data_IF_299513596647
#
_entry.id   IF_299513596647
#
_cell.length_a   1.000
_cell.length_b   1.000
_cell.length_c   1.000
_cell.angle_alpha   90.00
_cell.angle_beta   90.00
_cell.angle_gamma   90.00
#
_symmetry.space_group_name_H-M   'P 1'
#
loop_
_entity.id
_entity.type
_entity.pdbx_description
1 polymer ?
#
# COMPACT_ATOMS: atom_id res chain seq x y z
N UNK A 1 42.74 25.74 2.66
CA UNK A 1 41.61 25.91 1.59
C UNK A 1 40.49 25.27 1.74
N UNK A 2 39.41 25.57 3.13
CA UNK A 2 38.54 24.96 3.05
C UNK A 2 37.01 24.65 1.92
N UNK A 3 36.71 23.58 2.08
CA UNK A 3 35.84 23.84 0.77
C UNK A 3 34.50 23.52 1.49
N UNK A 4 33.78 25.00 1.79
CA UNK A 4 32.31 24.75 2.08
C UNK A 4 31.73 24.21 2.04
N UNK A 5 31.19 23.58 2.90
CA UNK A 5 29.67 22.70 2.36
C UNK A 5 28.75 23.26 1.98
N UNK A 6 28.47 22.58 0.72
CA UNK A 6 26.97 23.11 0.50
C UNK A 6 25.96 22.56 1.14
N UNK A 7 25.25 23.31 2.08
CA UNK A 7 24.43 23.17 2.98
C UNK A 7 22.82 22.91 2.02
N UNK A 8 22.47 21.91 1.29
CA UNK A 8 21.55 21.62 0.59
C UNK A 8 20.16 21.99 1.76
N UNK A 9 19.76 23.52 1.46
CA UNK A 9 18.72 23.93 1.73
C UNK A 9 17.53 22.98 1.62
N UNK A 10 17.03 22.39 2.53
CA UNK A 10 15.34 21.61 2.00
C UNK A 10 14.35 22.40 2.09
N UNK A 11 14.37 23.45 1.45
CA UNK A 11 13.28 24.53 1.20
C UNK A 11 13.27 24.84 -0.02
N UNK A 12 11.83 24.25 -0.76
CA UNK A 12 11.51 23.97 -1.93
C UNK A 12 11.10 23.33 -3.12
N UNK A 13 11.24 21.69 -2.63
CA UNK A 13 10.89 20.72 -3.01
C UNK A 13 9.70 20.75 -2.91
N UNK A 14 8.62 21.40 -3.90
CA UNK A 14 7.98 20.89 -4.78
C UNK A 14 6.30 20.12 -4.55
N UNK A 15 5.65 21.12 -3.53
CA UNK A 15 3.99 21.05 -2.85
C UNK A 15 3.30 22.10 -4.27
N UNK A 16 3.92 21.85 -4.97
CA UNK A 16 3.14 22.75 -6.13
C UNK A 16 2.79 22.50 -7.26
N UNK A 17 3.07 21.25 -7.42
CA UNK A 17 2.92 20.61 -8.79
C UNK A 17 1.22 20.88 -9.66
N UNK A 18 1.28 20.80 -10.34
CA UNK A 18 -0.55 21.10 -11.27
C UNK A 18 -1.03 19.95 -10.80
N UNK A 19 -0.61 19.18 -10.46
CA UNK A 19 -0.73 17.68 -10.25
C UNK A 19 -1.55 17.51 -8.85
N UNK A 20 -0.95 17.55 -8.10
CA UNK A 20 -0.98 17.97 -6.67
C UNK A 20 -2.17 18.88 -6.25
N UNK A 21 -2.13 20.13 -6.93
CA UNK A 21 -2.98 20.97 -6.77
C UNK A 21 -4.48 20.80 -7.44
N UNK A 22 -5.03 20.06 -8.63
CA UNK A 22 -5.72 19.59 -8.97
C UNK A 22 -6.29 18.57 -8.04
N UNK A 23 -5.29 17.76 -7.34
CA UNK A 23 -5.97 16.20 -6.44
C UNK A 23 -6.32 17.06 -5.59
N UNK A 24 -6.16 17.77 -4.88
CA UNK A 24 -6.39 18.57 -3.73
C UNK A 24 -5.40 18.50 -2.46
N UNK A 25 -3.98 17.60 -2.97
CA UNK A 25 -3.60 17.12 -1.91
C UNK A 25 -2.71 18.43 -0.83
N UNK A 26 -2.46 19.35 -0.99
CA UNK A 26 -1.88 20.74 -0.32
C UNK A 26 -3.19 20.78 0.83
N UNK A 27 -4.10 20.95 0.39
CA UNK A 27 -5.34 21.19 1.33
C UNK A 27 -5.60 20.04 2.00
N UNK A 28 -5.59 18.84 1.97
CA UNK A 28 -5.90 17.43 2.31
C UNK A 28 -4.74 17.05 3.05
N UNK A 29 -3.66 16.89 3.27
CA UNK A 29 -2.38 16.91 3.93
C UNK A 29 -1.62 18.09 4.82
N UNK A 30 -2.35 19.43 4.82
CA UNK A 30 -2.32 20.49 5.60
C UNK A 30 -2.06 19.92 6.79
N UNK A 31 -1.46 20.58 7.88
CA UNK A 31 -1.13 20.21 8.91
C UNK A 31 -0.82 18.68 9.76
N UNK A 32 -0.91 17.94 8.85
CA UNK A 32 -0.72 16.32 8.64
C UNK A 32 0.63 15.83 9.08
N UNK A 33 1.26 14.92 9.78
CA UNK A 33 2.51 14.54 9.89
C UNK A 33 2.47 13.28 8.94
N UNK A 34 3.46 14.21 7.56
CA UNK A 34 3.77 13.22 6.61
C UNK A 34 4.62 12.48 6.56
N UNK A 35 5.47 12.37 7.78
CA UNK A 35 6.51 11.47 8.29
C UNK A 35 5.62 10.09 8.71
N UNK A 36 4.83 10.28 9.33
CA UNK A 36 3.74 9.08 10.25
C UNK A 36 3.07 8.71 9.00
N UNK A 37 2.55 9.27 8.11
CA UNK A 37 1.35 8.88 6.61
C UNK A 37 2.43 8.06 6.05
N UNK A 38 4.02 8.70 5.68
CA UNK A 38 4.79 7.39 5.06
C UNK A 38 4.90 6.52 5.75
N UNK A 39 5.38 6.29 7.15
CA UNK A 39 5.85 5.15 7.58
C UNK A 39 5.01 3.87 8.05
N UNK A 40 3.80 4.87 7.63
CA UNK A 40 2.19 3.89 7.79
C UNK A 40 2.29 3.00 6.49
N UNK A 41 3.09 3.84 5.72
CA UNK A 41 2.71 2.64 3.78
C UNK A 41 4.12 2.12 4.25
N UNK A 42 5.27 1.69 4.90
CA UNK A 42 6.11 0.78 5.12
C UNK A 42 5.59 -0.69 4.99
N UNK A 43 6.67 -1.78 4.32
CA UNK A 43 6.42 -2.77 3.94
C UNK A 43 6.70 -3.49 5.86
N UNK A 44 6.09 -3.95 6.19
CA UNK A 44 6.11 -5.05 7.42
C UNK A 44 7.54 -5.68 6.94
N UNK A 45 8.73 -5.24 8.34
CA UNK A 45 9.80 -5.90 8.42
C UNK A 45 9.45 -7.64 8.18
N UNK A 46 10.94 -7.99 7.28
CA UNK A 46 10.68 -9.75 7.13
C UNK A 46 12.01 -9.80 7.94
N UNK A 47 11.97 -11.15 8.39
CA UNK A 47 13.08 -11.70 9.43
C UNK A 47 12.66 -12.87 10.40
N UNK A 48 13.46 -13.96 10.73
CA UNK A 48 13.28 -14.35 11.79
C UNK A 48 12.51 -14.35 13.00
N UNK A 49 12.82 -13.27 13.36
CA UNK A 49 12.30 -12.73 15.07
C UNK A 49 11.01 -11.98 14.98
N UNK A 50 10.58 -10.72 13.64
CA UNK A 50 9.55 -10.50 13.36
C UNK A 50 8.59 -10.20 13.74
N UNK A 51 7.69 -11.54 14.56
CA UNK A 51 6.72 -11.84 14.69
C UNK A 51 6.36 -11.25 16.07
N UNK A 52 7.48 -10.56 16.94
CA UNK A 52 7.40 -9.95 18.19
C UNK A 52 7.69 -8.64 18.08
N UNK A 53 8.10 -7.71 16.72
CA UNK A 53 8.48 -6.47 17.30
C UNK A 53 7.33 -5.19 17.01
N UNK A 54 7.20 -4.29 17.48
CA UNK A 54 6.10 -3.90 16.62
C UNK A 54 6.96 -2.60 15.79
N UNK A 55 5.87 -1.93 15.03
CA UNK A 55 6.35 -1.28 13.86
C UNK A 55 6.22 0.02 14.26
N UNK A 56 7.32 1.35 14.67
CA UNK A 56 7.49 2.36 14.92
C UNK A 56 7.00 3.31 13.42
N UNK A 57 6.06 3.73 13.92
CA UNK A 57 5.47 4.62 13.05
C UNK A 57 5.76 6.45 13.18
N UNK A 58 5.86 7.09 14.20
CA UNK A 58 6.31 8.32 14.53
C UNK A 58 6.20 8.93 16.15
N UNK A 59 6.09 9.93 16.19
CA UNK A 59 5.70 11.06 17.32
C UNK A 59 4.40 11.94 17.02
N UNK A 60 3.02 11.65 17.19
CA UNK A 60 1.98 12.75 17.38
C UNK A 60 1.41 13.05 18.51
N UNK A 61 1.52 14.44 18.95
CA UNK A 61 1.11 14.90 19.76
C UNK A 61 2.08 15.13 21.27
N UNK A 62 3.34 14.57 21.75
CA UNK A 62 4.18 14.43 22.19
C UNK A 62 3.75 12.13 22.56
N UNK A 63 2.89 11.66 22.00
CA UNK A 63 2.59 10.15 21.82
C UNK A 63 3.57 9.34 20.97
N UNK A 64 4.36 8.43 21.42
CA UNK A 64 4.49 7.69 20.70
C UNK A 64 3.50 6.53 19.69
N UNK A 65 3.50 6.53 18.19
CA UNK A 65 3.01 5.66 17.88
C UNK A 65 3.15 4.40 16.95
N UNK A 66 2.32 3.57 17.28
CA UNK A 66 3.47 2.33 16.51
C UNK A 66 1.99 1.09 16.12
N UNK A 67 2.53 0.51 15.25
CA UNK A 67 1.49 -0.51 14.47
C UNK A 67 2.21 -1.68 15.55
N UNK A 68 1.21 -2.44 16.20
CA UNK A 68 1.30 -3.37 17.29
C UNK A 68 2.00 -4.92 16.32
N UNK A 69 3.23 -5.92 16.57
CA UNK A 69 3.45 -6.80 15.81
C UNK A 69 2.19 -7.84 15.77
N UNK A 70 0.75 -8.05 16.32
CA UNK A 70 -0.07 -8.73 15.90
C UNK A 70 -0.39 -8.39 14.40
N UNK A 71 -0.65 -6.95 14.32
CA UNK A 71 -0.99 -5.88 13.23
C UNK A 71 -0.33 -6.38 12.43
N UNK A 72 1.12 -6.25 12.64
CA UNK A 72 2.18 -6.32 11.35
C UNK A 72 2.30 -8.10 10.63
N UNK A 73 1.58 -8.96 11.41
CA UNK A 73 1.78 -10.17 11.26
C UNK A 73 0.64 -10.40 10.37
N UNK A 74 -0.59 -10.13 10.41
CA UNK A 74 -1.57 -9.77 9.47
C UNK A 74 -1.22 -9.38 8.48
N UNK A 75 -0.26 -7.93 8.26
CA UNK A 75 -0.14 -7.27 7.31
C UNK A 75 1.09 -8.37 6.13
N UNK A 76 1.82 -9.16 6.74
CA UNK A 76 3.04 -9.81 6.16
C UNK A 76 1.67 -11.13 5.55
N UNK A 77 0.78 -11.47 5.96
CA UNK A 77 -0.20 -12.74 5.34
C UNK A 77 -0.98 -11.75 4.29
N UNK A 78 -1.39 -10.91 4.70
CA UNK A 78 -2.03 -9.86 3.33
C UNK A 78 -0.55 -9.01 2.12
N UNK A 79 0.74 -9.48 2.71
CA UNK A 79 1.52 -9.23 1.46
C UNK A 79 1.73 -9.92 0.82
N UNK A 80 1.79 -11.41 1.33
CA UNK A 80 2.28 -12.69 0.67
C UNK A 80 0.65 -12.90 0.06
N UNK A 81 -0.36 -12.38 -0.15
CA UNK A 81 -1.78 -13.05 -0.38
C UNK A 81 -1.63 -12.00 -1.63
N UNK A 82 -1.04 -10.54 -1.89
CA UNK A 82 -0.97 -10.17 -2.82
C UNK A 82 0.20 -10.08 -3.65
N UNK A 83 1.43 -10.76 -3.25
CA UNK A 83 2.09 -11.93 -4.12
C UNK A 83 1.19 -12.93 -5.26
N UNK A 84 0.65 -13.66 -4.19
CA UNK A 84 -0.22 -14.79 -5.01
C UNK A 84 -1.05 -14.49 -5.72
N UNK A 85 -1.84 -13.43 -5.20
CA UNK A 85 -2.94 -12.71 -6.29
C UNK A 85 -2.66 -12.50 -7.78
N UNK A 86 -1.15 -11.72 -7.61
CA UNK A 86 -0.51 -11.00 -8.66
C UNK A 86 0.01 -12.22 -9.91
N UNK A 87 0.56 -13.43 -8.89
CA UNK A 87 1.29 -14.24 -9.70
C UNK A 87 0.20 -15.16 -10.30
N UNK A 88 -1.11 -15.41 -10.10
CA UNK A 88 -2.18 -16.29 -10.68
C UNK A 88 -2.75 -15.52 -11.56
N UNK A 89 -2.68 -13.80 -11.69
CA UNK A 89 -3.49 -12.78 -12.22
C UNK A 89 -2.35 -13.06 -13.50
N UNK A 90 -1.21 -13.69 -13.51
CA UNK A 90 0.24 -13.53 -14.32
C UNK A 90 -0.08 -14.62 -15.16
N UNK A 91 -0.27 -15.64 -14.41
CA UNK A 91 -0.46 -17.21 -14.83
C UNK A 91 -1.61 -16.78 -15.86
N UNK A 92 -2.73 -16.33 -15.28
CA UNK A 92 -3.94 -16.78 -16.38
C UNK A 92 -3.73 -16.50 -17.41
N UNK A 93 -3.04 -14.79 -17.25
CA UNK A 93 -3.00 -14.46 -18.80
C UNK A 93 -1.79 -14.62 -19.31
N UNK A 94 -0.48 -15.04 -19.36
CA UNK A 94 0.12 -16.37 -20.07
C UNK A 94 -1.15 -17.33 -20.23
N UNK A 95 -1.69 -18.45 -19.81
CA UNK A 95 -2.84 -19.49 -20.04
C UNK A 95 -3.90 -19.11 -21.35
N UNK A 96 -4.46 -17.48 -21.23
CA UNK A 96 -4.88 -16.95 -21.73
C UNK A 96 -4.74 -16.61 -23.15
N UNK A 97 -5.61 -17.72 -24.29
CA UNK A 97 -5.43 -17.74 -25.85
C UNK A 97 -5.40 -16.04 -26.30
N UNK A 98 -4.43 -16.74 -27.69
CA UNK A 98 -4.13 -14.74 -28.40
C UNK A 98 -5.58 -14.27 -28.81
N UNK A 99 -6.42 -14.55 -29.06
CA UNK A 99 -7.92 -14.04 -29.29
C UNK A 99 -8.66 -13.79 -28.16
N UNK A 100 -8.34 -13.97 -27.41
CA UNK A 100 -9.13 -13.54 -26.14
C UNK A 100 -8.03 -12.68 -25.18
N UNK A 101 -7.07 -12.50 -25.11
CA UNK A 101 -6.25 -10.97 -24.80
C UNK A 101 -6.14 -10.02 -26.02
N UNK A 102 -6.16 -10.62 -27.36
CA UNK A 102 -6.80 -9.50 -28.59
C UNK A 102 -8.09 -8.71 -28.07
N UNK A 103 -9.44 -9.27 -27.66
CA UNK A 103 -10.34 -9.21 -26.99
C UNK A 103 -10.42 -8.09 -26.16
N UNK A 104 -9.82 -8.56 -25.22
CA UNK A 104 -9.54 -7.45 -23.80
C UNK A 104 -9.08 -6.49 -24.23
N UNK A 105 -8.20 -5.87 -25.10
CA UNK A 105 -7.82 -4.44 -25.64
C UNK A 105 -8.85 -3.82 -26.65
N UNK A 106 -9.52 -4.65 -27.15
CA UNK A 106 -10.73 -4.03 -28.23
C UNK A 106 -12.02 -3.64 -27.88
N UNK A 107 -12.42 -2.12 -27.94
CA UNK A 107 -13.10 -1.26 -27.55
C UNK A 107 -14.55 -1.28 -28.60
N UNK A 108 -14.02 -2.64 -29.23
CA UNK A 108 -15.38 -2.32 -30.74
C UNK A 108 -15.71 -3.87 -30.39
N UNK A 109 -17.25 -4.39 -30.64
CA UNK A 109 -17.87 -5.73 -30.41
C UNK A 109 -17.68 -6.62 -31.68
N UNK A 110 -17.15 -6.45 -32.57
CA UNK A 110 -17.21 -7.10 -33.91
C UNK A 110 -15.72 -6.67 -34.65
N UNK A 111 -15.19 -6.05 -34.35
CA UNK A 111 -13.76 -6.59 -34.24
C UNK A 111 -12.70 -6.85 -33.39
N UNK A 112 -11.93 -7.62 -33.22
CA UNK A 112 -10.54 -7.70 -32.05
C UNK A 112 -9.15 -6.63 -33.07
N UNK A 113 -8.68 -6.19 -31.92
CA UNK A 113 -7.23 -5.25 -32.36
C UNK A 113 -6.38 -6.26 -31.99
N UNK A 114 -5.76 -6.86 -33.20
CA UNK A 114 -4.62 -7.73 -33.47
C UNK A 114 -3.49 -6.87 -32.47
N UNK A 115 -3.55 -6.58 -31.29
CA UNK A 115 -2.71 -5.95 -30.11
C UNK A 115 -2.92 -6.86 -28.80
N UNK A 116 -2.63 -8.03 -28.47
CA UNK A 116 -3.20 -8.53 -27.30
C UNK A 116 -2.81 -8.04 -26.32
N UNK A 117 -3.75 -7.81 -24.88
CA UNK A 117 -3.04 -8.00 -23.48
C UNK A 117 -1.66 -8.79 -23.41
N UNK A 118 -0.61 -8.18 -22.52
CA UNK A 118 0.55 -8.40 -22.68
C UNK A 118 1.13 -8.41 -21.20
N UNK A 119 1.65 -9.47 -20.24
CA UNK A 119 1.99 -9.28 -19.12
C UNK A 119 2.94 -7.95 -19.09
N UNK A 120 3.31 -7.34 -17.92
CA UNK A 120 4.10 -6.17 -17.63
C UNK A 120 5.23 -6.78 -17.65
N UNK A 121 6.47 -5.91 -18.03
CA UNK A 121 8.03 -6.18 -17.72
C UNK A 121 7.92 -6.67 -16.06
N UNK A 122 9.17 -7.48 -15.80
CA UNK A 122 9.41 -7.83 -14.37
C UNK A 122 9.32 -6.87 -13.24
N UNK A 123 10.18 -5.96 -14.16
CA UNK A 123 10.50 -4.22 -13.45
C UNK A 123 9.44 -3.46 -13.09
N UNK A 124 8.68 -3.58 -14.71
CA UNK A 124 7.18 -2.81 -13.83
C UNK A 124 6.07 -3.35 -13.15
N UNK A 125 6.08 -4.52 -12.83
CA UNK A 125 5.51 -5.70 -12.39
C UNK A 125 5.67 -5.12 -11.22
N UNK A 126 7.07 -5.75 -10.40
CA UNK A 126 7.70 -5.43 -9.08
C UNK A 126 6.88 -3.91 -8.81
N UNK A 127 7.24 -2.73 -9.51
CA UNK A 127 6.89 -1.58 -9.11
C UNK A 127 5.47 -1.43 -9.07
N UNK A 128 4.44 -1.87 -9.58
CA UNK A 128 3.17 -1.60 -9.19
C UNK A 128 2.78 -2.86 -7.98
N UNK A 129 3.18 -4.00 -8.29
CA UNK A 129 2.91 -4.65 -7.29
C UNK A 129 3.52 -4.05 -5.48
N UNK A 130 4.88 -3.36 -5.58
CA UNK A 130 4.95 -2.67 -4.22
C UNK A 130 4.37 -1.78 -3.95
N UNK A 131 3.74 -0.93 -5.41
CA UNK A 131 3.13 0.22 -4.48
C UNK A 131 1.52 -0.03 -4.06
N UNK A 132 1.02 -0.82 -4.40
CA UNK A 132 0.00 -2.08 -4.61
C UNK A 132 -0.14 -2.36 -2.35
N UNK A 133 1.20 -2.85 -2.82
CA UNK A 133 1.30 -3.50 -0.91
C UNK A 133 1.42 -2.31 0.02
N UNK A 134 2.45 -1.77 -0.47
CA UNK A 134 2.75 0.39 0.43
C UNK A 134 0.85 0.97 0.58
N UNK A 135 0.74 0.91 -0.19
CA UNK A 135 -0.78 1.45 0.00
C UNK A 135 -2.44 0.42 0.83
N UNK A 136 -1.76 -0.69 0.89
CA UNK A 136 -2.56 -1.89 1.56
C UNK A 136 -2.05 -1.37 2.80
N UNK A 137 -0.57 -1.57 3.19
CA UNK A 137 -0.31 -1.52 4.76
C UNK A 137 -0.45 0.12 5.05
N UNK A 138 -0.67 0.73 4.49
CA UNK A 138 -1.35 2.29 5.09
C UNK A 138 -2.86 2.31 4.90
N UNK A 139 -3.42 1.56 4.17
CA UNK A 139 -4.77 1.64 4.53
C UNK A 139 -5.30 0.89 5.82
N UNK A 140 -4.38 -0.40 6.17
CA UNK A 140 -4.71 -1.05 7.02
C UNK A 140 -4.49 -0.64 8.73
N UNK A 141 -3.18 -0.19 8.65
CA UNK A 141 -2.13 0.52 9.59
C UNK A 141 -3.47 1.69 10.33
N UNK A 142 -4.05 2.48 9.18
CA UNK A 142 -4.76 3.43 9.45
C UNK A 142 -6.36 3.38 9.83
N UNK A 143 -6.37 2.23 9.46
CA UNK A 143 -7.65 1.44 9.79
C UNK A 143 -7.72 0.82 11.94
N UNK A 144 -6.68 0.36 11.80
CA UNK A 144 -6.52 -0.24 13.08
C UNK A 144 -5.99 1.10 14.17
N UNK A 145 -6.30 1.94 13.81
CA UNK A 145 -5.99 3.25 14.71
C UNK A 145 -7.42 3.40 15.38
N UNK A 146 -7.42 4.49 16.49
CA UNK A 146 -8.49 4.67 16.77
C UNK A 146 -9.15 6.06 15.88
N UNK A 147 -10.64 5.72 15.70
CA UNK A 147 -11.43 6.77 14.85
C UNK A 147 -10.92 8.00 14.86
N UNK A 148 -10.57 8.92 16.24
CA UNK A 148 -10.08 9.87 16.25
C UNK A 148 -8.33 10.38 15.67
N UNK A 149 -7.52 9.53 16.15
CA UNK A 149 -6.38 9.40 15.24
C UNK A 149 -6.60 9.43 14.13
N UNK A 150 -7.29 8.27 14.05
CA UNK A 150 -7.23 8.10 12.04
C UNK A 150 -7.70 9.66 11.41
N UNK A 151 -8.65 10.05 11.77
CA UNK A 151 -8.94 11.32 11.50
C UNK A 151 -8.51 12.73 11.48
N UNK A 152 -7.53 12.85 12.64
CA UNK A 152 -6.49 13.65 12.95
C UNK A 152 -4.82 13.92 12.27
N UNK A 153 -4.62 12.57 11.47
CA UNK A 153 -3.67 11.87 11.23
C UNK A 153 -3.69 12.00 9.66
N UNK A 154 -4.61 11.09 9.21
CA UNK A 154 -4.54 10.67 7.72
C UNK A 154 -6.07 11.11 6.91
N UNK A 155 -6.92 11.80 7.52
CA UNK A 155 -8.09 12.25 6.81
C UNK A 155 -8.54 11.22 6.23
N UNK A 156 -8.72 9.98 6.35
CA UNK A 156 -9.40 9.04 5.52
C UNK A 156 -10.93 8.82 6.25
N UNK A 157 -11.89 9.51 4.92
CA UNK A 157 -13.39 8.85 5.46
C UNK A 157 -13.40 7.16 5.08
N UNK A 158 -13.81 6.13 5.89
CA UNK A 158 -14.48 4.73 5.64
C UNK A 158 -15.66 4.34 6.03
N UNK A 159 -16.42 4.38 4.77
CA UNK A 159 -17.95 3.45 4.81
C UNK A 159 -18.12 2.92 5.77
N UNK A 160 -19.22 2.23 5.87
CA UNK A 160 -19.85 1.29 6.74
C UNK A 160 -19.47 0.33 5.94
N UNK A 161 -19.30 0.14 4.93
CA UNK A 161 -19.55 -1.54 3.63
C UNK A 161 -18.01 -1.48 3.83
N UNK A 162 -16.96 -0.91 3.59
CA UNK A 162 -15.40 -0.73 3.60
C UNK A 162 -15.34 -1.28 4.80
N UNK A 163 -15.46 -0.11 6.63
CA UNK A 163 -15.33 -1.08 7.41
C UNK A 163 -15.82 -2.39 7.64
N UNK A 164 -16.60 -3.09 7.07
CA UNK A 164 -16.95 -4.27 7.13
C UNK A 164 -16.12 -5.43 6.43
N UNK A 165 -15.79 -4.45 5.30
CA UNK A 165 -15.40 -5.65 4.61
C UNK A 165 -13.51 -5.51 4.91
N UNK A 166 -12.95 -4.44 5.23
CA UNK A 166 -11.79 -4.36 6.03
C UNK A 166 -11.82 -5.60 7.54
N UNK A 167 -12.86 -5.33 8.37
CA UNK A 167 -12.47 -6.20 9.58
C UNK A 167 -13.27 -7.81 9.11
N UNK A 168 -13.42 -7.87 7.92
CA UNK A 168 -13.62 -9.31 7.39
C UNK A 168 -12.02 -9.95 7.08
N UNK A 169 -11.55 -8.81 5.85
CA UNK A 169 -9.90 -9.42 5.96
C UNK A 169 -9.35 -9.19 7.08
N UNK A 170 -9.21 -8.72 7.67
CA UNK A 170 -8.32 -8.70 8.82
C UNK A 170 -8.46 -10.18 9.78
N UNK A 171 -10.05 -10.44 10.28
CA UNK A 171 -10.26 -11.93 10.50
C UNK A 171 -9.65 -13.00 10.00
N UNK A 172 -10.24 -12.89 8.58
CA UNK A 172 -9.41 -13.59 7.33
C UNK A 172 -7.41 -14.29 8.04
N UNK A 173 -7.17 -13.51 7.82
CA UNK A 173 -5.65 -12.61 7.89
C UNK A 173 -5.53 -13.15 9.44
N UNK A 174 -6.39 -12.97 10.80
CA UNK A 174 -5.57 -13.78 11.58
C UNK A 174 -5.57 -15.31 12.07
N UNK A 175 -6.75 -16.00 11.59
CA UNK A 175 -6.83 -17.15 11.15
C UNK A 175 -6.01 -17.73 10.48
N UNK A 176 -5.47 -17.07 9.63
CA UNK A 176 -3.86 -17.53 8.94
C UNK A 176 -2.28 -17.64 9.74
N UNK A 177 -2.65 -16.72 10.41
CA UNK A 177 -1.83 -16.43 11.44
C UNK A 177 -1.62 -18.02 12.23
N UNK A 178 -2.95 -17.86 12.90
CA UNK A 178 -2.84 -19.10 13.99
C UNK A 178 -2.62 -20.40 13.15
N UNK A 179 -2.51 -20.69 12.24
CA UNK A 179 -2.55 -21.87 11.25
C UNK A 179 -1.25 -22.21 11.15
N UNK A 180 -0.84 -20.77 10.60
CA UNK A 180 0.88 -21.04 10.64
C UNK A 180 1.71 -20.71 11.81
N UNK A 181 1.23 -20.67 12.87
CA UNK A 181 1.85 -21.15 14.10
C UNK A 181 1.96 -22.78 14.74
N UNK A 182 1.05 -23.52 14.44
CA UNK A 182 0.77 -24.55 14.67
C UNK A 182 1.22 -25.79 13.61
N UNK A 183 2.39 -24.66 12.21
CA UNK A 183 3.30 -25.83 12.02
C UNK A 183 4.52 -25.72 11.88
#
# INVERSE_FOLDING_TARGET
>A
MQREGQEHSCTEDSETTPWLKHTGWPQRFCNRPLDIITASARLPIRGPNTYKEDLVLGRWKGELLRSPAASEARMRVLMHAVDDMFDRAEDTLASTPYQSRCWLTSYQQAMFRHRPLRAMSAATARGYKSKWKKFICYIFRAFEMSPSLRRDIHNVPLRGDDVQMMRHILNLASEMVRTGEKG
#
